data_IF_215288022802
#
_entry.id   IF_215288022802
#
_cell.length_a   1.000
_cell.length_b   1.000
_cell.length_c   1.000
_cell.angle_alpha   90.00
_cell.angle_beta   90.00
_cell.angle_gamma   90.00
#
_symmetry.space_group_name_H-M   'P 1'
#
loop_
_entity.id
_entity.type
_entity.pdbx_description
1 polymer ?
#
# COMPACT_ATOMS: atom_id res chain seq x y z
N UNK A 1 -21.39 4.89 -78.71
CA UNK A 1 -20.92 3.49 -79.32
C UNK A 1 -19.95 2.95 -79.30
N UNK A 2 -20.06 1.67 -78.93
CA UNK A 2 -18.32 1.24 -79.48
C UNK A 2 -16.61 2.09 -79.43
N UNK A 3 -15.61 1.98 -79.20
CA UNK A 3 -14.86 0.79 -79.52
C UNK A 3 -13.72 0.28 -78.22
N UNK A 4 -13.44 -0.58 -78.20
CA UNK A 4 -12.49 -1.85 -77.44
C UNK A 4 -11.15 -1.39 -78.33
N UNK A 5 -10.22 -0.63 -77.87
CA UNK A 5 -8.85 -1.54 -77.61
C UNK A 5 -7.46 -1.31 -78.06
N UNK A 6 -6.80 -1.70 -76.73
CA UNK A 6 -4.66 -1.38 -77.24
C UNK A 6 -4.17 -0.48 -76.66
N UNK A 7 -3.54 -0.41 -75.63
CA UNK A 7 -2.28 -0.24 -74.97
C UNK A 7 -2.23 -1.53 -74.08
N UNK A 8 -0.75 -2.27 -74.41
CA UNK A 8 0.54 -1.62 -74.72
C UNK A 8 0.97 -1.91 -73.29
N UNK A 9 1.92 -3.20 -73.12
CA UNK A 9 2.97 -3.38 -71.48
C UNK A 9 3.65 -3.01 -71.70
N UNK A 10 3.78 -2.27 -70.86
CA UNK A 10 5.45 -1.80 -70.39
C UNK A 10 5.06 -2.36 -68.72
N UNK A 11 6.36 -3.18 -68.32
CA UNK A 11 6.37 -4.11 -66.92
C UNK A 11 5.93 -2.99 -65.84
N UNK A 12 6.00 -2.72 -64.39
CA UNK A 12 5.82 -2.45 -63.79
C UNK A 12 6.11 -3.38 -62.66
N UNK A 13 7.24 -2.72 -61.67
CA UNK A 13 8.28 -3.28 -60.74
C UNK A 13 7.42 -3.34 -59.74
N UNK A 14 6.98 -4.80 -59.19
CA UNK A 14 6.66 -4.77 -57.87
C UNK A 14 7.56 -5.19 -56.77
N UNK A 15 7.79 -3.69 -56.24
CA UNK A 15 8.29 -3.95 -54.65
C UNK A 15 7.61 -4.80 -53.85
N UNK A 16 8.03 -5.73 -53.33
CA UNK A 16 8.13 -6.47 -52.33
C UNK A 16 7.44 -5.32 -50.84
N UNK A 17 6.26 -5.71 -50.40
CA UNK A 17 6.28 -4.98 -49.12
C UNK A 17 7.53 -5.18 -48.22
N UNK A 18 7.65 -4.23 -47.46
CA UNK A 18 9.00 -3.98 -46.46
C UNK A 18 8.49 -5.29 -45.06
N UNK A 19 9.56 -5.97 -45.56
CA UNK A 19 9.32 -7.09 -44.00
C UNK A 19 9.40 -6.45 -42.77
N UNK A 20 8.39 -6.47 -41.64
CA UNK A 20 8.71 -6.25 -40.55
C UNK A 20 9.83 -6.15 -39.60
N UNK A 21 10.85 -5.42 -38.86
CA UNK A 21 11.81 -5.89 -38.75
C UNK A 21 11.13 -5.91 -36.66
N UNK A 22 11.52 -7.04 -36.40
CA UNK A 22 11.12 -7.61 -35.23
C UNK A 22 11.70 -6.34 -34.11
N UNK A 23 11.39 -5.22 -33.84
CA UNK A 23 11.82 -4.58 -32.37
C UNK A 23 12.03 -5.12 -31.50
N UNK A 24 13.57 -5.57 -31.22
CA UNK A 24 13.97 -6.08 -29.59
C UNK A 24 13.86 -5.03 -28.97
N UNK A 25 13.11 -4.82 -28.03
CA UNK A 25 13.20 -4.23 -26.94
C UNK A 25 14.42 -4.37 -26.00
N UNK A 26 15.12 -3.50 -26.53
CA UNK A 26 16.29 -2.90 -25.33
C UNK A 26 15.80 -2.89 -24.20
N UNK A 27 15.78 -3.35 -23.23
CA UNK A 27 15.76 -3.41 -22.10
C UNK A 27 17.13 -2.54 -21.71
N UNK A 28 16.91 -0.99 -21.66
CA UNK A 28 18.05 -0.14 -20.66
C UNK A 28 17.72 -0.42 -19.73
N UNK A 29 18.81 -1.24 -19.29
CA UNK A 29 19.31 -1.31 -17.74
C UNK A 29 20.25 -0.57 -17.36
N UNK A 30 19.73 0.72 -16.84
CA UNK A 30 20.74 2.04 -16.59
C UNK A 30 20.82 1.29 -15.23
N UNK A 31 22.56 0.89 -15.33
CA UNK A 31 23.55 0.82 -14.23
C UNK A 31 23.48 1.77 -13.33
N UNK A 32 22.56 1.85 -12.99
CA UNK A 32 22.47 2.30 -11.35
C UNK A 32 23.43 2.44 -10.39
N UNK A 33 24.39 3.05 -9.73
CA UNK A 33 25.37 2.70 -8.56
C UNK A 33 24.74 1.86 -7.29
N UNK A 34 24.98 0.59 -6.97
CA UNK A 34 24.55 -0.50 -5.64
C UNK A 34 24.53 1.11 -4.55
N UNK A 35 24.84 2.03 -4.68
CA UNK A 35 24.90 2.80 -3.16
C UNK A 35 24.02 3.88 -3.59
N UNK A 36 23.41 4.29 -4.66
CA UNK A 36 22.03 5.12 -4.65
C UNK A 36 21.08 4.52 -3.91
N UNK A 37 20.86 3.43 -4.12
CA UNK A 37 19.25 2.17 -3.70
C UNK A 37 19.27 1.84 -2.33
N UNK A 38 19.93 2.34 -1.13
CA UNK A 38 19.93 2.14 -0.24
C UNK A 38 18.59 2.08 0.40
N UNK A 39 18.27 0.56 1.35
CA UNK A 39 16.86 1.10 1.93
C UNK A 39 17.46 2.15 2.95
N UNK A 40 15.84 2.67 3.28
CA UNK A 40 15.45 3.70 3.88
C UNK A 40 14.80 3.39 5.31
N UNK A 41 15.31 3.94 6.29
CA UNK A 41 14.81 3.07 7.90
C UNK A 41 13.10 4.29 7.92
N UNK A 42 12.17 3.17 8.60
CA UNK A 42 11.23 3.95 8.64
C UNK A 42 10.77 4.89 9.93
N UNK A 43 12.10 4.66 10.81
CA UNK A 43 12.14 6.28 11.78
C UNK A 43 12.36 7.56 11.00
N UNK A 44 13.04 7.81 9.84
CA UNK A 44 13.05 9.45 8.77
C UNK A 44 11.54 9.70 8.59
N UNK A 45 10.40 8.60 8.91
CA UNK A 45 9.08 9.01 8.71
C UNK A 45 8.41 9.40 9.90
N UNK A 46 8.36 8.31 10.97
CA UNK A 46 7.35 7.98 11.95
C UNK A 46 8.21 8.06 13.08
N UNK A 47 7.51 8.69 14.16
CA UNK A 47 8.35 8.87 15.45
C UNK A 47 7.87 7.14 16.45
N UNK A 48 7.14 6.71 15.99
CA UNK A 48 7.16 5.83 16.67
C UNK A 48 6.33 4.24 15.56
N UNK A 49 7.26 2.96 15.83
CA UNK A 49 7.04 1.98 15.70
C UNK A 49 6.25 0.83 16.97
N UNK A 50 5.20 0.51 16.69
CA UNK A 50 4.92 -0.33 18.30
C UNK A 50 3.70 -1.66 17.81
N UNK A 51 4.24 -2.49 18.39
CA UNK A 51 3.50 -3.65 18.23
C UNK A 51 2.13 -3.95 19.33
N UNK A 52 0.97 -4.31 18.74
CA UNK A 52 -0.11 -4.18 19.38
C UNK A 52 -0.50 -5.86 19.47
N UNK A 53 -0.43 -6.56 20.71
CA UNK A 53 -1.41 -8.00 21.36
C UNK A 53 -2.64 -7.84 21.37
N UNK A 54 -3.31 -8.90 20.26
CA UNK A 54 -4.62 -9.19 20.37
C UNK A 54 -4.57 -10.44 19.95
N UNK A 55 -5.31 -11.16 21.07
CA UNK A 55 -6.02 -12.81 20.67
C UNK A 55 -4.58 -13.60 20.04
N UNK A 56 -3.50 -13.19 20.83
CA UNK A 56 -2.24 -14.28 19.90
C UNK A 56 -1.82 -13.68 18.91
N UNK A 57 -2.74 -12.80 18.59
CA UNK A 57 -1.74 -11.74 17.24
C UNK A 57 -1.42 -10.48 17.45
N UNK A 58 0.34 -10.20 16.47
CA UNK A 58 0.55 -9.46 17.03
C UNK A 58 0.83 -8.17 15.84
N UNK A 59 0.12 -7.05 15.85
CA UNK A 59 0.00 -6.13 14.90
C UNK A 59 0.96 -5.13 14.87
N UNK A 60 1.72 -5.19 13.80
CA UNK A 60 2.61 -3.58 14.27
C UNK A 60 1.85 -1.86 13.35
N UNK A 61 2.53 -1.17 14.04
CA UNK A 61 1.87 0.21 13.71
C UNK A 61 2.76 1.16 13.59
N UNK A 62 2.65 2.14 13.01
CA UNK A 62 3.39 3.43 13.04
C UNK A 62 2.66 4.66 13.45
N UNK A 63 3.46 5.21 13.76
CA UNK A 63 2.49 7.15 14.37
C UNK A 63 3.13 8.06 14.06
N UNK A 64 2.83 9.34 14.18
CA UNK A 64 3.38 10.44 13.97
C UNK A 64 2.63 11.37 14.35
N UNK A 65 2.86 12.79 14.29
CA UNK A 65 1.89 14.11 14.70
C UNK A 65 1.40 14.24 16.21
N UNK A 66 0.38 14.83 16.36
CA UNK A 66 -0.49 15.31 17.44
C UNK A 66 -1.36 14.40 17.72
N UNK A 67 -1.35 13.60 18.92
CA UNK A 67 -2.07 12.85 19.84
C UNK A 67 -3.24 13.18 20.22
N UNK A 68 -3.65 14.57 20.39
CA UNK A 68 -4.80 15.28 20.89
C UNK A 68 -5.72 15.62 19.52
N UNK A 69 -5.18 15.64 18.17
CA UNK A 69 -6.18 15.67 17.10
C UNK A 69 -6.52 14.82 16.31
N UNK A 70 -7.21 15.19 15.36
CA UNK A 70 -8.54 13.90 14.53
C UNK A 70 -7.08 12.67 14.32
N UNK A 71 -7.83 11.32 14.06
CA UNK A 71 -7.01 10.01 14.17
C UNK A 71 -6.93 9.85 12.80
N UNK A 72 -6.01 9.98 11.56
CA UNK A 72 -6.01 9.28 10.69
C UNK A 72 -5.52 7.75 10.51
N UNK A 73 -6.67 6.97 10.39
CA UNK A 73 -6.01 5.37 10.18
C UNK A 73 -5.59 4.80 8.68
N UNK A 74 -3.75 4.62 8.45
CA UNK A 74 -3.86 4.39 7.08
C UNK A 74 -4.00 2.65 6.61
N UNK A 75 -4.60 2.46 5.84
CA UNK A 75 -4.70 1.08 5.54
C UNK A 75 -3.93 0.64 4.02
N UNK A 76 -3.23 0.15 3.80
CA UNK A 76 -2.41 -0.22 2.59
C UNK A 76 -3.22 -1.27 1.73
N UNK A 77 -3.03 -1.54 0.82
CA UNK A 77 -2.97 -2.22 -0.29
C UNK A 77 -2.05 -3.83 -0.01
N UNK A 78 -3.10 -4.78 -0.69
CA UNK A 78 -2.66 -6.17 -0.93
C UNK A 78 -1.27 -6.36 -1.23
N UNK A 79 -0.23 -7.15 -0.55
CA UNK A 79 0.98 -7.09 -0.79
C UNK A 79 2.26 -5.87 -0.54
N UNK A 80 1.05 -4.87 0.08
CA UNK A 80 1.85 -3.82 0.44
C UNK A 80 2.74 -4.03 1.95
N UNK A 81 2.41 -3.03 2.87
CA UNK A 81 2.92 -2.42 4.27
C UNK A 81 2.18 -1.25 4.56
N UNK A 82 2.60 -0.48 6.13
CA UNK A 82 2.58 0.09 6.23
C UNK A 82 3.35 1.47 5.88
N UNK A 83 4.58 1.22 5.20
CA UNK A 83 5.67 2.22 4.98
C UNK A 83 5.57 2.68 3.78
N UNK A 84 4.16 1.98 3.06
CA UNK A 84 3.40 2.61 1.81
C UNK A 84 3.04 4.11 1.88
N UNK A 85 2.74 4.06 3.55
CA UNK A 85 2.39 5.80 3.91
C UNK A 85 3.36 6.43 4.31
N UNK A 86 4.94 6.23 4.29
CA UNK A 86 6.08 6.77 4.74
C UNK A 86 6.25 8.70 4.64
N UNK A 87 5.95 8.86 3.16
CA UNK A 87 6.11 10.02 2.54
C UNK A 87 4.77 11.28 3.06
N UNK A 88 3.64 10.44 3.13
CA UNK A 88 2.30 10.68 2.58
C UNK A 88 2.42 11.28 4.25
N UNK A 89 2.64 10.46 4.99
CA UNK A 89 2.34 10.88 6.60
C UNK A 89 3.44 12.14 7.10
N UNK A 90 4.63 12.10 6.69
CA UNK A 90 5.47 13.18 6.79
C UNK A 90 4.81 14.67 6.09
N UNK A 91 3.93 14.70 4.67
CA UNK A 91 3.85 15.82 4.31
C UNK A 91 2.42 16.45 4.71
N UNK A 92 1.07 14.95 5.38
CA UNK A 92 0.06 15.64 6.10
C UNK A 92 0.08 16.16 7.28
N UNK A 93 1.03 15.61 8.05
CA UNK A 93 0.98 16.36 9.34
C UNK A 93 2.05 17.78 9.97
N UNK A 94 2.63 18.23 8.14
CA UNK A 94 3.23 19.43 7.93
C UNK A 94 2.24 20.16 7.54
N UNK A 95 1.27 19.96 7.25
CA UNK A 95 0.05 20.93 6.24
C UNK A 95 -1.26 20.69 7.62
N UNK A 96 -1.48 19.73 8.21
CA UNK A 96 -2.50 20.38 8.98
C UNK A 96 -2.38 19.47 10.30
N UNK A 97 -2.99 20.15 11.82
CA UNK A 97 -2.92 19.34 13.07
C UNK A 97 -3.70 17.77 13.10
N UNK A 98 -2.86 16.88 12.80
CA UNK A 98 -3.70 15.47 12.87
C UNK A 98 -2.51 14.65 13.37
N UNK A 99 -2.68 13.52 13.83
CA UNK A 99 -2.12 12.04 14.05
C UNK A 99 -2.35 11.47 12.87
N UNK A 100 -1.59 10.01 12.57
CA UNK A 100 -1.78 9.03 11.59
C UNK A 100 -0.92 8.09 12.69
N UNK A 101 -1.73 6.90 12.03
CA UNK A 101 -1.85 5.86 11.90
C UNK A 101 -1.34 5.22 10.90
N UNK A 102 -0.51 4.39 10.49
CA UNK A 102 -0.52 3.35 9.79
C UNK A 102 -0.39 1.77 10.33
N UNK A 103 -1.03 1.43 9.45
CA UNK A 103 -0.88 -0.57 10.23
C UNK A 103 -0.66 -1.41 8.89
N UNK A 104 0.34 -2.15 9.51
CA UNK A 104 0.21 -3.66 8.91
C UNK A 104 -1.02 -4.47 9.01
N UNK A 105 -0.96 -4.72 7.75
CA UNK A 105 -2.48 -5.48 7.77
C UNK A 105 -1.61 -6.97 8.28
N UNK A 106 -2.88 -7.75 8.85
CA UNK A 106 -2.23 -9.35 9.08
C UNK A 106 -1.97 -10.04 7.16
N UNK A 107 -0.58 -10.33 7.74
CA UNK A 107 -0.23 -11.61 6.81
C UNK A 107 1.25 -10.43 6.65
N UNK A 108 0.95 -9.33 6.88
CA UNK A 108 1.66 -8.24 5.97
C UNK A 108 2.77 -7.41 7.06
N UNK A 109 3.92 -6.48 6.27
CA UNK A 109 4.93 -6.40 7.01
C UNK A 109 5.56 -6.81 8.21
N UNK A 110 5.09 -5.65 9.67
CA UNK A 110 5.89 -6.49 10.82
C UNK A 110 4.86 -7.50 11.13
N UNK A 111 3.47 -7.42 10.78
CA UNK A 111 2.41 -7.88 11.69
C UNK A 111 2.48 -9.66 11.60
N UNK A 112 2.41 -10.47 12.65
CA UNK A 112 2.33 -11.70 13.18
C UNK A 112 1.07 -12.41 13.40
N UNK A 113 0.40 -13.35 13.13
CA UNK A 113 -0.77 -13.70 13.50
C UNK A 113 -0.67 -15.35 13.66
N UNK A 114 -1.71 -15.57 13.68
CA UNK A 114 -1.96 -17.19 14.19
C UNK A 114 -2.43 -18.04 12.99
N UNK A 115 -3.37 -17.34 12.25
CA UNK A 115 -3.65 -17.76 10.78
C UNK A 115 -3.75 -16.58 9.58
N UNK A 116 -2.57 -16.47 9.34
CA UNK A 116 -2.19 -15.77 7.77
C UNK A 116 -2.79 -15.88 6.82
N UNK A 117 -3.65 -17.38 6.66
CA UNK A 117 -4.32 -17.46 5.38
C UNK A 117 -5.95 -17.10 5.63
N UNK A 118 -6.65 -16.68 6.63
CA UNK A 118 -7.45 -16.11 6.58
C UNK A 118 -8.28 -14.51 6.35
N UNK A 119 -7.72 -14.09 5.09
CA UNK A 119 -7.50 -12.76 5.16
C UNK A 119 -9.20 -12.34 4.31
N UNK A 120 -10.50 -13.10 4.85
CA UNK A 120 -11.50 -12.48 4.93
C UNK A 120 -11.51 -11.18 5.56
N UNK A 121 -13.27 -10.81 4.15
CA UNK A 121 -13.34 -8.75 4.68
C UNK A 121 -13.43 -8.83 6.23
N UNK A 122 -14.07 -10.22 6.57
CA UNK A 122 -14.83 -10.02 8.56
C UNK A 122 -13.60 -10.41 9.30
N UNK A 123 -12.62 -10.84 8.94
CA UNK A 123 -11.26 -10.88 9.71
C UNK A 123 -10.43 -9.84 9.93
N UNK A 124 -10.58 -9.14 8.69
CA UNK A 124 -9.46 -7.97 8.42
C UNK A 124 -10.46 -6.23 9.21
N UNK A 125 -11.28 -6.62 8.90
CA UNK A 125 -12.19 -5.94 9.55
C UNK A 125 -12.39 -5.66 11.50
N UNK A 126 -12.41 -6.95 11.80
CA UNK A 126 -12.13 -7.50 13.01
C UNK A 126 -10.73 -6.86 13.81
N UNK A 127 -9.88 -7.23 12.90
CA UNK A 127 -8.29 -6.89 13.58
C UNK A 127 -7.94 -5.52 13.37
N UNK A 128 -8.57 -4.86 12.45
CA UNK A 128 -8.58 -3.04 12.75
C UNK A 128 -9.19 -2.80 13.84
N UNK A 129 -10.69 -2.96 14.07
CA UNK A 129 -11.68 -2.49 15.29
C UNK A 129 -11.10 -2.98 16.41
N UNK A 130 -10.52 -3.85 16.94
CA UNK A 130 -9.99 -4.58 18.22
C UNK A 130 -8.87 -3.89 18.22
N UNK A 131 -7.67 -3.79 17.15
CA UNK A 131 -6.35 -2.80 17.27
C UNK A 131 -6.43 -1.27 17.66
N UNK A 132 -8.08 -0.62 17.18
CA UNK A 132 -7.93 0.78 17.51
C UNK A 132 -8.41 0.81 19.05
N UNK A 133 -9.05 -0.27 19.16
CA UNK A 133 -10.06 -0.22 20.52
C UNK A 133 -8.69 -0.79 22.03
N UNK A 134 -8.19 -1.28 21.26
CA UNK A 134 -6.56 -1.84 22.10
C UNK A 134 -5.63 -0.55 22.22
N UNK A 135 -5.27 0.41 21.64
CA UNK A 135 -4.06 1.45 21.05
C UNK A 135 -4.73 2.45 21.70
N UNK A 136 -6.47 2.54 22.00
CA UNK A 136 -6.91 3.73 22.86
C UNK A 136 -7.71 3.47 23.62
N UNK A 137 -7.54 3.27 24.64
CA UNK A 137 -8.36 2.50 25.69
C UNK A 137 -9.44 3.12 26.25
N UNK A 138 -8.48 4.47 26.81
CA UNK A 138 -9.36 5.85 27.62
C UNK A 138 -10.47 6.63 26.90
N UNK A 139 -9.90 7.19 26.14
CA UNK A 139 -10.49 8.09 24.45
C UNK A 139 -9.72 7.57 23.63
N UNK A 140 -10.95 7.04 22.43
CA UNK A 140 -10.86 6.57 21.20
C UNK A 140 -10.84 8.19 20.65
N UNK A 141 -9.90 8.95 19.90
CA UNK A 141 -10.31 10.21 19.02
C UNK A 141 -11.17 10.51 17.82
N UNK A 142 -11.43 10.82 16.99
CA UNK A 142 -12.27 11.13 16.19
C UNK A 142 -11.45 10.74 15.05
N UNK A 143 -12.47 9.25 14.07
CA UNK A 143 -11.40 8.80 12.97
C UNK A 143 -11.93 9.15 11.66
N UNK A 144 -10.69 9.37 10.94
CA UNK A 144 -10.73 9.53 9.69
C UNK A 144 -10.22 8.16 9.29
N UNK A 145 -11.18 7.27 8.34
CA UNK A 145 -10.39 5.98 7.82
C UNK A 145 -9.72 6.51 6.77
N UNK A 146 -8.38 5.69 6.34
CA UNK A 146 -8.31 6.42 4.35
C UNK A 146 -7.69 4.80 4.62
N UNK A 147 -7.87 4.58 3.30
CA UNK A 147 -7.35 2.97 2.61
C UNK A 147 -7.07 2.63 1.04
N UNK A 148 -6.07 2.24 0.99
CA UNK A 148 -5.41 2.10 -0.42
C UNK A 148 -6.05 0.50 -1.05
N UNK A 149 -6.96 0.20 -2.23
CA UNK A 149 -6.99 -0.94 -2.68
C UNK A 149 -7.87 -1.80 -1.74
N UNK A 150 -6.89 -3.30 -1.49
CA UNK A 150 -7.71 -3.58 -0.60
C UNK A 150 -7.92 -2.92 0.83
N UNK A 151 -6.85 -2.32 1.13
CA UNK A 151 -7.08 -1.22 2.42
C UNK A 151 -8.35 -0.07 2.48
N UNK A 152 -8.34 0.37 1.02
CA UNK A 152 -9.75 0.61 1.09
C UNK A 152 -10.85 0.22 1.19
N UNK A 153 -11.38 -0.85 0.78
CA UNK A 153 -12.16 -1.76 1.00
C UNK A 153 -12.39 -2.59 2.79
N UNK A 154 -11.39 -2.26 3.48
CA UNK A 154 -11.34 -2.48 4.90
C UNK A 154 -11.86 -1.27 5.35
N UNK A 155 -11.53 -0.36 5.14
CA UNK A 155 -12.06 1.09 5.17
C UNK A 155 -13.54 1.09 5.21
N UNK A 156 -13.77 0.85 4.09
CA UNK A 156 -15.03 0.95 4.05
C UNK A 156 -16.13 -0.36 4.57
N UNK A 157 -15.36 -1.47 4.71
CA UNK A 157 -16.57 -1.91 5.23
C UNK A 157 -16.57 -2.19 7.25
N UNK A 158 -15.00 -1.52 7.62
CA UNK A 158 -15.41 -1.23 9.11
C UNK A 158 -16.66 0.02 9.09
N UNK A 159 -16.53 1.47 8.25
CA UNK A 159 -16.83 2.19 8.47
C UNK A 159 -18.44 1.68 8.23
N UNK A 160 -18.52 0.75 7.49
CA UNK A 160 -20.51 0.04 7.42
C UNK A 160 -21.31 -0.75 8.00
N UNK A 161 -20.13 -1.22 9.09
CA UNK A 161 -20.54 -2.51 9.89
C UNK A 161 -21.36 -1.89 11.04
N UNK A 162 -22.45 -2.30 11.70
CA UNK A 162 -22.87 -1.90 12.55
C UNK A 162 -21.81 -2.67 13.85
N UNK A 163 -21.02 -3.14 13.72
CA UNK A 163 -20.30 -4.23 14.90
C UNK A 163 -18.97 -2.88 15.29
N UNK A 164 -19.49 -1.46 14.47
CA UNK A 164 -17.95 -0.49 14.72
C UNK A 164 -18.60 0.77 15.51
N UNK A 165 -18.09 0.35 16.83
CA UNK A 165 -18.57 1.89 17.65
C UNK A 165 -17.32 2.93 17.06
N UNK A 166 -16.55 2.61 16.27
CA UNK A 166 -15.44 3.79 16.20
C UNK A 166 -16.43 5.13 15.79
N UNK A 167 -15.88 6.36 16.02
CA UNK A 167 -16.42 7.49 15.77
C UNK A 167 -15.70 8.28 14.61
N UNK A 168 -15.97 7.28 13.32
CA UNK A 168 -15.50 8.11 12.50
C UNK A 168 -16.33 8.79 11.64
N UNK A 169 -15.23 10.12 11.86
CA UNK A 169 -15.92 11.30 11.05
C UNK A 169 -15.95 11.48 9.33
N UNK A 170 -14.85 10.51 8.84
CA UNK A 170 -14.11 10.48 7.56
C UNK A 170 -14.17 9.09 6.78
N UNK A 171 -14.35 8.98 5.57
CA UNK A 171 -13.49 8.14 5.18
C UNK A 171 -13.24 8.68 3.42
N UNK A 172 -11.64 7.83 3.55
CA UNK A 172 -10.99 8.10 2.20
C UNK A 172 -10.47 6.85 1.53
N UNK A 173 -11.02 6.69 0.23
CA UNK A 173 -11.00 5.15 -0.60
C UNK A 173 -9.85 5.86 -1.61
N UNK A 174 -9.03 5.12 -1.97
CA UNK A 174 -8.05 5.38 -2.86
C UNK A 174 -7.77 4.26 -3.96
N UNK A 175 -8.42 4.32 -5.06
CA UNK A 175 -8.17 3.83 -6.13
C UNK A 175 -8.40 2.14 -6.30
N UNK A 176 -9.89 2.27 -5.12
CA UNK A 176 -10.87 0.66 -5.72
C UNK A 176 -12.27 1.56 -5.79
N UNK A 177 -12.56 0.74 -6.85
CA UNK A 177 -13.98 0.76 -7.43
C UNK A 177 -14.70 -0.40 -7.72
N UNK A 178 -15.68 -1.13 -7.64
CA UNK A 178 -16.14 -2.39 -7.57
C UNK A 178 -16.34 -2.83 -9.04
N UNK A 179 -17.03 -2.46 -9.15
CA UNK A 179 -17.04 -2.76 -11.29
C UNK A 179 -15.77 -2.91 -11.76
N UNK A 180 -14.90 -2.09 -11.70
CA UNK A 180 -13.20 -1.84 -12.51
C UNK A 180 -12.16 -3.28 -11.50
N UNK A 181 -12.68 -3.38 -10.10
CA UNK A 181 -12.00 -4.34 -9.50
C UNK A 181 -12.22 -5.92 -9.39
N UNK A 182 -13.58 -5.94 -10.36
CA UNK A 182 -13.85 -7.22 -10.40
C UNK A 182 -13.73 -8.06 -11.67
N UNK A 183 -13.73 -6.72 -12.37
CA UNK A 183 -13.19 -6.96 -14.12
C UNK A 183 -11.62 -7.36 -14.08
N UNK A 184 -10.81 -6.85 -13.29
CA UNK A 184 -9.28 -6.81 -12.94
C UNK A 184 -8.78 -8.18 -12.42
N UNK A 185 -9.54 -8.61 -11.63
CA UNK A 185 -9.25 -10.04 -10.99
C UNK A 185 -8.74 -11.09 -11.64
N UNK A 186 -8.96 -11.52 -12.94
CA UNK A 186 -8.41 -12.01 -13.29
C UNK A 186 -6.90 -11.77 -14.17
N UNK A 187 -6.42 -10.38 -14.40
CA UNK A 187 -5.44 -9.83 -14.88
C UNK A 187 -4.72 -9.50 -13.84
N UNK A 188 -5.19 -9.63 -12.72
CA UNK A 188 -4.27 -9.33 -11.56
C UNK A 188 -3.31 -10.62 -11.31
N UNK A 189 -3.77 -11.68 -11.22
CA UNK A 189 -3.17 -13.23 -11.14
C UNK A 189 -2.07 -13.20 -12.12
N UNK A 190 -2.89 -12.76 -13.39
CA UNK A 190 -2.10 -13.04 -14.45
C UNK A 190 -0.64 -12.23 -13.70
N UNK A 191 -0.74 -10.91 -13.67
CA UNK A 191 0.45 -10.05 -13.42
C UNK A 191 1.74 -10.30 -12.00
N UNK A 192 0.43 -11.07 -10.87
CA UNK A 192 1.18 -11.52 -9.66
C UNK A 192 2.42 -12.77 -9.93
N UNK A 193 1.67 -13.72 -10.99
CA UNK A 193 2.47 -14.96 -11.37
C UNK A 193 3.71 -14.63 -12.12
N UNK A 194 3.60 -13.40 -12.92
CA UNK A 194 4.79 -13.13 -13.59
C UNK A 194 5.88 -12.29 -13.21
N UNK A 195 5.63 -11.58 -11.33
CA UNK A 195 7.09 -11.13 -10.62
C UNK A 195 7.96 -12.06 -10.88
N UNK A 196 8.79 -11.43 -9.71
CA UNK A 196 10.38 -12.61 -9.73
C UNK A 196 9.37 -13.35 -8.37
N UNK A 197 10.75 -14.56 -8.48
CA UNK A 197 10.14 -15.44 -7.25
C UNK A 197 11.13 -14.68 -6.19
N UNK A 198 12.23 -14.73 -6.19
CA UNK A 198 12.97 -14.37 -5.93
C UNK A 198 13.85 -13.07 -6.11
N UNK A 199 14.89 -12.58 -4.52
CA UNK A 199 15.64 -11.13 -4.57
C UNK A 199 16.96 -11.55 -4.51
N UNK A 200 17.86 -11.14 -5.13
CA UNK A 200 19.35 -11.47 -4.43
C UNK A 200 19.58 -10.58 -2.93
N UNK A 201 19.61 -9.62 -3.70
CA UNK A 201 19.12 -8.54 -2.48
C UNK A 201 18.58 -7.23 -1.94
N UNK A 202 18.39 -6.94 -0.88
CA UNK A 202 17.35 -5.31 -0.70
C UNK A 202 17.71 -4.31 -2.19
N UNK A 203 18.47 -4.51 -2.47
CA UNK A 203 18.72 -3.05 -3.88
C UNK A 203 18.13 -3.56 -4.51
N UNK A 204 18.46 -5.02 -5.18
CA UNK A 204 17.79 -5.47 -6.38
C UNK A 204 16.04 -6.02 -6.80
N UNK A 205 15.61 -5.99 -5.18
CA UNK A 205 14.13 -5.64 -4.95
C UNK A 205 13.67 -4.15 -5.20
N UNK A 206 14.42 -3.44 -4.68
CA UNK A 206 13.83 -1.78 -4.91
C UNK A 206 14.07 -1.40 -6.32
N UNK A 207 15.28 -1.71 -7.05
CA UNK A 207 15.20 -1.57 -8.50
C UNK A 207 14.12 -1.94 -9.13
N UNK A 208 13.83 -3.19 -8.74
CA UNK A 208 12.93 -4.64 -9.71
C UNK A 208 11.30 -3.48 -9.39
N UNK A 209 10.91 -2.96 -8.30
CA UNK A 209 9.80 -1.86 -7.48
C UNK A 209 9.34 -0.86 -8.48
N UNK A 210 10.93 -0.04 -9.07
CA UNK A 210 10.62 0.91 -9.88
C UNK A 210 10.83 0.58 -10.97
N UNK A 211 11.24 -0.16 -11.47
CA UNK A 211 11.71 -0.40 -12.98
C UNK A 211 10.19 -1.34 -13.55
N UNK A 212 9.41 -1.50 -12.97
CA UNK A 212 8.03 -2.55 -13.32
C UNK A 212 6.84 -1.60 -13.06
N UNK A 213 7.42 -0.41 -12.85
CA UNK A 213 6.08 0.70 -12.80
C UNK A 213 5.08 0.63 -11.43
N UNK A 214 6.02 -0.51 -10.89
CA UNK A 214 4.92 -0.60 -9.01
C UNK A 214 5.41 1.36 -8.29
N UNK A 215 6.41 1.52 -8.12
CA UNK A 215 6.51 3.01 -7.62
C UNK A 215 7.06 3.68 -8.33
N UNK A 216 7.35 5.00 -8.80
CA UNK A 216 7.77 5.45 -9.55
C UNK A 216 8.75 6.49 -8.52
N UNK A 217 8.22 6.56 -7.24
CA UNK A 217 9.29 7.67 -6.39
C UNK A 217 9.94 6.95 -5.73
N UNK A 218 11.26 7.52 -5.58
CA UNK A 218 12.71 6.73 -5.38
C UNK A 218 12.62 6.57 -4.16
N UNK A 219 12.97 7.64 -3.46
CA UNK A 219 12.49 7.58 -2.01
C UNK A 219 11.18 6.64 -1.36
N UNK A 220 9.96 6.69 -2.03
CA UNK A 220 9.04 5.66 -1.49
C UNK A 220 9.73 4.10 -1.43
N UNK A 221 10.35 4.10 -3.20
CA UNK A 221 10.32 3.05 -3.33
C UNK A 221 11.63 2.06 -2.30
N UNK A 222 12.41 2.86 -1.68
CA UNK A 222 13.81 2.86 -0.55
C UNK A 222 13.30 2.11 0.72
N UNK A 223 12.37 3.04 1.29
CA UNK A 223 11.53 2.81 2.55
C UNK A 223 9.95 1.71 2.41
N UNK A 224 9.22 1.69 0.99
CA UNK A 224 8.43 0.93 1.30
C UNK A 224 8.64 -0.67 0.71
N UNK A 225 9.71 -0.87 -0.16
CA UNK A 225 10.15 -2.44 -0.80
C UNK A 225 10.66 -3.22 0.40
N UNK A 226 11.53 -2.92 1.21
CA UNK A 226 12.17 -4.01 2.31
C UNK A 226 10.91 -4.49 3.05
N UNK A 227 9.83 -3.99 3.45
CA UNK A 227 8.48 -4.18 4.47
C UNK A 227 7.78 -5.50 3.40
N UNK A 228 8.06 -5.71 2.02
CA UNK A 228 6.81 -6.24 1.00
C UNK A 228 7.84 -7.69 0.57
N UNK A 229 9.12 -8.19 1.27
CA UNK A 229 10.12 -8.72 1.00
C UNK A 229 10.32 -9.22 2.83
N UNK A 230 10.84 -10.52 2.74
CA UNK A 230 11.82 -11.39 3.57
C UNK A 230 12.82 -12.21 3.35
N UNK A 231 13.56 -12.44 4.09
CA UNK A 231 15.18 -13.09 4.15
C UNK A 231 14.23 -14.65 4.13
N UNK A 232 15.06 -15.36 3.01
CA UNK A 232 14.42 -16.87 2.42
C UNK A 232 15.37 -17.68 3.96
N UNK A 233 16.47 -17.64 4.18
CA UNK A 233 16.48 -18.11 5.28
C UNK A 233 16.91 -18.10 7.01
N UNK A 234 16.28 -16.69 6.95
CA UNK A 234 16.25 -16.26 8.49
C UNK A 234 14.97 -15.97 9.04
N UNK A 235 13.64 -15.89 7.71
CA UNK A 235 12.43 -15.61 7.68
C UNK A 235 12.19 -14.29 8.49
N UNK A 236 12.64 -12.99 8.34
CA UNK A 236 13.07 -12.06 8.88
C UNK A 236 12.47 -10.82 7.87
N UNK A 237 11.50 -10.00 7.98
CA UNK A 237 11.71 -9.31 7.35
C UNK A 237 12.35 -8.30 6.67
N UNK A 238 12.72 -7.98 5.28
CA UNK A 238 13.32 -7.03 4.97
C UNK A 238 13.66 -5.69 5.68
N UNK A 239 13.01 -4.96 6.45
CA UNK A 239 13.09 -3.58 7.30
C UNK A 239 14.26 -4.06 8.28
N UNK A 240 13.44 -5.43 8.90
CA UNK A 240 14.32 -5.60 10.10
C UNK A 240 16.00 -6.04 9.96
N UNK A 241 16.55 -6.12 8.94
CA UNK A 241 17.82 -6.24 8.53
C UNK A 241 18.43 -4.94 8.87
N UNK A 242 18.16 -4.09 8.65
CA UNK A 242 19.10 -2.45 9.23
C UNK A 242 18.02 -1.46 9.76
N UNK A 243 17.06 -1.77 10.06
CA UNK A 243 16.69 -1.13 11.34
C UNK A 243 16.91 -1.50 12.69
N UNK A 244 17.20 -0.46 13.26
CA UNK A 244 17.62 -0.70 15.06
C UNK A 244 15.67 -1.22 15.41
N UNK A 245 16.08 -2.50 16.50
CA UNK A 245 14.53 -2.82 16.95
C UNK A 245 13.87 -2.26 17.67
N UNK A 246 12.69 -2.02 17.27
CA UNK A 246 11.77 -0.63 18.07
C UNK A 246 11.81 -0.85 19.81
N UNK A 247 11.60 0.06 20.48
CA UNK A 247 11.51 0.53 21.72
C UNK A 247 10.08 0.11 22.09
N UNK A 248 9.83 -1.14 22.34
CA UNK A 248 8.56 -1.16 23.03
C UNK A 248 8.41 -0.77 24.23
N UNK A 249 8.08 1.13 24.44
CA UNK A 249 7.77 1.69 25.33
C UNK A 249 5.83 1.46 26.19
N UNK A 250 5.91 1.44 26.98
CA UNK A 250 3.98 1.15 27.46
C UNK A 250 3.50 2.28 27.37
N UNK A 251 2.51 1.69 27.12
CA UNK A 251 1.09 3.30 26.47
C UNK A 251 1.40 4.31 28.20
N UNK A 252 1.42 5.72 27.31
CA UNK A 252 1.52 6.90 28.24
C UNK A 252 0.99 7.13 29.68
N UNK A 253 2.07 6.04 30.46
CA UNK A 253 1.71 7.17 31.85
C UNK A 253 3.20 6.74 32.36
N UNK A 254 3.71 8.05 33.65
CA UNK A 254 5.00 8.37 34.03
C UNK A 254 5.86 7.02 35.08
N UNK A 255 6.49 7.37 34.63
CA UNK A 255 8.08 7.41 35.42
C UNK A 255 8.18 6.18 36.80
N UNK A 256 9.87 5.52 36.41
CA UNK A 256 10.57 5.32 37.59
C UNK A 256 10.79 3.70 38.00
N UNK A 257 11.35 3.01 37.98
CA UNK A 257 12.85 2.80 37.96
C UNK A 257 13.63 1.33 37.72
N UNK A 258 14.81 1.29 37.72
CA UNK A 258 15.64 0.51 37.57
C UNK A 258 15.26 -0.65 38.39
N UNK A 259 15.46 -2.10 38.37
CA UNK A 259 17.03 -2.53 38.14
C UNK A 259 17.74 -3.64 37.69
N UNK A 260 19.30 -3.48 37.15
CA UNK A 260 20.03 -4.52 37.31
C UNK A 260 20.15 -5.80 37.11
N UNK A 261 20.38 -6.45 35.88
CA UNK A 261 21.53 -7.70 36.76
C UNK A 261 22.29 -8.21 35.11
N UNK A 262 23.11 -8.12 34.85
CA UNK A 262 24.21 -9.51 34.69
C UNK A 262 24.73 -10.42 33.58
N UNK A 263 25.80 -10.31 33.03
CA UNK A 263 26.02 -11.14 32.00
C UNK A 263 26.33 -12.70 32.78
N UNK A 264 26.19 -13.64 31.91
CA UNK A 264 27.16 -15.36 32.00
C UNK A 264 27.03 -15.62 30.79
N UNK A 265 28.09 -16.30 29.84
CA UNK A 265 28.64 -17.30 29.12
C UNK A 265 28.00 -18.31 28.15
N UNK A 266 28.39 -18.15 27.33
CA UNK A 266 29.19 -18.73 26.21
C UNK A 266 28.61 -20.64 26.20
N UNK A 267 28.78 -21.18 25.11
CA UNK A 267 29.08 -22.38 24.11
C UNK A 267 28.80 -23.20 22.98
N UNK A 268 29.64 -23.61 22.32
CA UNK A 268 29.66 -24.27 20.99
C UNK A 268 29.24 -25.81 20.69
N UNK A 269 29.03 -26.17 20.09
CA UNK A 269 29.33 -26.50 18.37
C UNK A 269 28.44 -27.66 18.10
N UNK A 270 27.86 -27.76 17.14
CA UNK A 270 28.09 -28.96 15.70
C UNK A 270 27.65 -29.13 14.71
N UNK A 271 28.12 -29.60 13.86
CA UNK A 271 28.19 -29.33 12.49
C UNK A 271 27.41 -30.53 11.21
N UNK A 272 26.80 -30.68 10.42
CA UNK A 272 26.42 -31.39 9.10
C UNK A 272 25.43 -32.60 9.29
N UNK A 273 24.27 -32.66 8.28
CA UNK A 273 24.43 -33.67 7.95
C UNK A 273 23.69 -33.13 6.05
N UNK A 274 24.51 -33.60 5.63
CA UNK A 274 24.15 -33.32 3.57
C UNK A 274 23.20 -34.16 2.74
N UNK A 275 22.07 -33.52 2.58
CA UNK A 275 21.69 -33.69 1.41
C UNK A 275 20.99 -33.53 0.14
N UNK A 276 21.34 -34.28 -1.05
CA UNK A 276 21.53 -34.48 -2.21
C UNK A 276 21.06 -33.15 -3.10
N UNK A 277 21.53 -32.21 -3.50
CA UNK A 277 21.32 -31.27 -4.93
C UNK A 277 20.68 -31.97 -5.80
N UNK A 278 19.72 -31.65 -6.05
CA UNK A 278 18.98 -30.91 -7.34
C UNK A 278 19.52 -30.30 -7.69
N UNK A 279 19.78 -29.64 -8.89
CA UNK A 279 20.09 -28.36 -9.59
C UNK A 279 18.84 -27.78 -9.62
N UNK A 280 18.30 -27.08 -8.59
CA UNK A 280 17.86 -25.77 -8.73
C UNK A 280 18.69 -24.33 -8.87
N UNK A 281 18.36 -23.36 -9.83
CA UNK A 281 18.81 -22.18 -9.74
C UNK A 281 19.10 -22.27 -8.45
N UNK A 282 20.17 -21.26 -7.70
CA UNK A 282 19.86 -20.48 -6.39
C UNK A 282 18.94 -19.50 -6.03
N UNK A 283 17.83 -20.04 -4.98
CA UNK A 283 16.88 -19.11 -5.11
C UNK A 283 17.86 -17.87 -4.82
N UNK A 284 17.17 -16.36 -4.87
CA UNK A 284 17.31 -15.54 -3.96
C UNK A 284 17.68 -15.26 -3.01
N UNK A 285 17.82 -14.26 -2.01
CA UNK A 285 18.12 -14.66 -0.31
C UNK A 285 16.96 -14.22 0.09
N UNK A 286 15.85 -13.38 -0.96
CA UNK A 286 14.48 -12.73 -0.24
C UNK A 286 13.40 -13.30 -1.43
N UNK A 287 12.06 -13.19 -0.13
CA UNK A 287 11.20 -13.52 -1.46
C UNK A 287 10.00 -12.56 -0.67
N UNK A 288 8.97 -12.71 -1.57
CA UNK A 288 7.74 -12.09 -1.00
C UNK A 288 7.48 -12.42 0.27
N UNK A 289 7.20 -11.13 1.19
CA UNK A 289 6.44 -11.43 2.69
C UNK A 289 4.91 -12.70 2.52
N UNK A 290 4.42 -12.02 1.39
CA UNK A 290 3.15 -12.64 1.41
C UNK A 290 2.77 -13.21 -0.43
N UNK A 291 2.52 -14.56 -0.39
CA UNK A 291 1.92 -14.96 -1.32
C UNK A 291 0.48 -14.27 -1.92
N UNK A 292 0.73 -13.37 -2.49
CA UNK A 292 -0.55 -12.22 -2.85
C UNK A 292 -1.59 -13.57 -3.88
N UNK A 293 -1.33 -14.23 -4.59
CA UNK A 293 -1.83 -15.34 -5.19
C UNK A 293 -2.90 -16.23 -4.16
N UNK A 294 -2.45 -17.03 -3.55
CA UNK A 294 -3.28 -17.64 -2.69
C UNK A 294 -4.38 -17.25 -1.57
N UNK A 295 -4.08 -15.83 -2.26
CA UNK A 295 -5.20 -14.54 -1.15
C UNK A 295 -6.48 -15.11 -2.36
N UNK A 296 -6.30 -15.09 -3.39
CA UNK A 296 -7.53 -15.19 -4.86
C UNK A 296 -8.77 -15.39 -4.10
N UNK A 297 -9.20 -16.48 -3.33
CA UNK A 297 -10.32 -17.00 -2.93
C UNK A 297 -10.96 -16.27 -2.07
N UNK A 298 -10.41 -15.10 -1.52
CA UNK A 298 -10.76 -14.22 -0.25
C UNK A 298 -11.11 -12.71 -1.63
N UNK A 299 -10.65 -12.65 -2.81
CA UNK A 299 -10.40 -11.57 -3.34
C UNK A 299 -12.52 -10.89 -3.99
N UNK A 300 -13.06 -11.40 -4.40
CA UNK A 300 -14.29 -11.26 -4.59
C UNK A 300 -15.01 -10.83 -3.34
N UNK A 301 -14.91 -11.67 -2.11
CA UNK A 301 -15.36 -10.82 -0.75
C UNK A 301 -14.31 -9.80 -0.63
N UNK A 302 -13.91 -9.05 -1.05
CA UNK A 302 -13.19 -8.00 -0.68
C UNK A 302 -13.91 -7.09 -1.32
N UNK A 303 -14.23 -6.85 -2.43
CA UNK A 303 -15.28 -6.24 -3.81
C UNK A 303 -16.36 -6.25 -3.33
N UNK A 304 -17.15 -7.53 -3.25
CA UNK A 304 -18.55 -7.26 -3.86
C UNK A 304 -19.35 -6.27 -3.01
N UNK A 305 -20.07 -5.31 -3.63
CA UNK A 305 -21.33 -4.87 -3.14
C UNK A 305 -20.81 -3.30 -2.45
N UNK A 306 -19.38 -3.72 -2.21
CA UNK A 306 -18.01 -2.18 -2.21
C UNK A 306 -18.85 -0.35 -2.60
N UNK A 307 -19.29 -0.58 -3.53
CA UNK A 307 -19.40 0.67 -3.79
C UNK A 307 -21.03 1.13 -3.01
N UNK A 308 -22.33 0.51 -3.13
CA UNK A 308 -23.40 0.32 -2.37
C UNK A 308 -23.03 0.84 -0.85
N UNK A 309 -22.08 0.16 -0.27
CA UNK A 309 -21.60 -0.20 1.14
C UNK A 309 -20.70 1.66 1.34
N UNK A 310 -20.41 1.22 0.36
CA UNK A 310 -19.30 3.48 0.40
C UNK A 310 -20.46 4.48 0.41
N UNK A 311 -21.40 4.25 -0.48
CA UNK A 311 -22.56 5.04 -0.63
C UNK A 311 -23.46 5.34 0.42
N UNK A 312 -23.81 4.00 1.16
CA UNK A 312 -24.97 3.88 2.42
C UNK A 312 -24.35 4.89 3.98
N UNK A 313 -22.65 4.79 3.79
CA UNK A 313 -21.99 5.68 5.12
C UNK A 313 -22.28 7.12 5.12
N UNK A 314 -22.81 6.96 6.64
CA UNK A 314 -23.08 8.12 7.16
C UNK A 314 -22.06 8.97 7.59
N UNK A 315 -20.51 8.92 6.96
CA UNK A 315 -19.36 9.98 7.31
C UNK A 315 -19.56 10.60 5.85
N UNK A 316 -18.17 11.80 5.95
CA UNK A 316 -17.37 12.80 4.84
C UNK A 316 -16.54 12.03 3.90
N UNK A 317 -17.17 11.73 3.01
CA UNK A 317 -16.65 10.84 1.77
C UNK A 317 -15.62 11.65 0.84
N UNK A 318 -14.38 10.76 0.28
CA UNK A 318 -13.28 11.39 -0.65
C UNK A 318 -12.99 10.22 -1.52
N UNK A 319 -13.27 10.05 -2.60
CA UNK A 319 -12.33 9.47 -3.44
C UNK A 319 -11.45 9.96 -4.63
N UNK A 320 -10.55 9.17 -4.13
CA UNK A 320 -9.57 9.54 -5.54
C UNK A 320 -9.10 8.11 -6.27
N UNK A 321 -8.97 8.61 -7.12
CA UNK A 321 -8.86 7.40 -8.82
C UNK A 321 -7.41 8.50 -9.24
N UNK A 322 -7.10 7.29 -9.90
CA UNK A 322 -5.58 7.22 -11.11
C UNK A 322 -6.37 7.89 -12.12
N UNK A 323 -7.33 7.24 -12.81
CA UNK A 323 -8.15 7.39 -13.88
C UNK A 323 -9.60 7.16 -13.88
N UNK A 324 -10.31 8.01 -13.93
CA UNK A 324 -11.89 8.45 -14.16
C UNK A 324 -12.59 7.13 -14.71
N UNK A 325 -11.72 6.37 -15.70
CA UNK A 325 -12.60 5.79 -16.33
C UNK A 325 -12.79 4.09 -15.26
N UNK A 326 -12.59 4.23 -14.20
CA UNK A 326 -12.55 3.09 -12.97
C UNK A 326 -13.78 3.72 -12.63
N UNK A 327 -14.60 4.49 -12.78
CA UNK A 327 -16.22 4.38 -12.26
C UNK A 327 -17.18 3.67 -12.65
N UNK A 328 -17.43 2.79 -11.57
CA UNK A 328 -18.98 2.02 -11.50
C UNK A 328 -20.25 2.63 -11.72
N UNK A 329 -21.34 2.06 -12.37
CA UNK A 329 -22.43 2.75 -12.58
C UNK A 329 -23.16 3.47 -10.94
N UNK A 330 -22.90 2.96 -10.25
CA UNK A 330 -23.14 3.09 -8.41
C UNK A 330 -22.99 4.49 -7.76
N UNK A 331 -21.74 4.29 -8.19
CA UNK A 331 -20.60 5.62 -7.95
C UNK A 331 -20.57 6.43 -8.75
N UNK A 332 -21.07 6.15 -9.96
CA UNK A 332 -21.17 7.57 -10.78
C UNK A 332 -22.42 8.32 -10.73
N UNK A 333 -24.11 7.36 -10.09
CA UNK A 333 -24.83 7.93 -9.81
C UNK A 333 -24.78 9.02 -8.35
N UNK A 334 -23.62 8.28 -7.76
CA UNK A 334 -23.54 8.63 -6.17
C UNK A 334 -22.79 10.11 -6.64
N UNK A 335 -21.72 10.25 -7.31
CA UNK A 335 -21.12 11.69 -7.22
C UNK A 335 -22.02 12.53 -8.05
N UNK A 336 -22.59 12.12 -9.12
CA UNK A 336 -23.79 13.18 -9.70
C UNK A 336 -24.56 13.87 -8.34
N UNK A 337 -25.31 13.00 -7.55
CA UNK A 337 -26.31 13.35 -6.10
C UNK A 337 -25.13 13.84 -5.42
N UNK A 338 -23.74 14.31 -5.64
CA UNK A 338 -23.07 15.01 -4.41
C UNK A 338 -22.80 13.91 -3.13
N UNK A 339 -22.89 12.80 -3.01
CA UNK A 339 -22.86 12.08 -1.76
C UNK A 339 -21.35 11.68 -1.75
N UNK A 340 -20.47 12.10 -2.52
CA UNK A 340 -19.13 12.54 -2.00
C UNK A 340 -18.18 13.30 -2.74
N UNK A 341 -16.69 13.54 -2.18
CA UNK A 341 -15.68 14.24 -3.01
C UNK A 341 -15.12 13.57 -3.54
N UNK A 342 -14.79 13.59 -5.10
CA UNK A 342 -14.25 13.32 -6.08
C UNK A 342 -12.90 13.54 -6.65
N UNK A 343 -11.41 13.00 -6.60
CA UNK A 343 -10.04 14.29 -7.17
C UNK A 343 -9.81 12.64 -7.91
N UNK A 344 -9.27 13.60 -9.16
CA UNK A 344 -8.81 12.31 -10.20
C UNK A 344 -7.03 12.80 -10.35
N UNK A 345 -6.23 11.70 -10.29
CA UNK A 345 -4.78 12.15 -10.20
C UNK A 345 -3.94 11.80 -11.65
N UNK A 346 -3.91 12.20 -12.37
CA UNK A 346 -3.48 11.62 -13.43
C UNK A 346 -1.91 11.25 -13.58
N UNK A 347 -1.18 10.59 -14.24
CA UNK A 347 -0.48 10.12 -14.37
C UNK A 347 0.60 9.29 -13.11
N UNK A 348 0.00 8.76 -12.25
CA UNK A 348 0.34 8.21 -11.29
C UNK A 348 0.42 6.47 -11.38
N UNK A 349 1.06 5.58 -11.26
CA UNK A 349 0.70 4.59 -11.07
C UNK A 349 -0.51 4.17 -9.76
N UNK A 350 -0.23 2.52 -9.92
CA UNK A 350 -1.05 1.82 -9.14
C UNK A 350 -1.21 2.67 -7.41
N UNK A 351 -0.14 3.28 -6.93
CA UNK A 351 -0.07 3.25 -5.18
C UNK A 351 0.24 4.91 -5.06
N UNK A 352 -1.08 4.89 -5.52
CA UNK A 352 -0.98 6.89 -6.07
C UNK A 352 -0.36 7.95 -4.70
N UNK A 353 -0.58 7.48 -3.35
CA UNK A 353 0.19 7.56 -2.83
C UNK A 353 1.76 7.46 -1.94
N UNK A 354 2.42 6.54 -2.94
CA UNK A 354 3.63 6.36 -3.00
C UNK A 354 3.90 7.06 -4.35
N UNK A 355 3.33 7.43 -5.49
CA UNK A 355 4.24 8.00 -6.60
C UNK A 355 4.17 9.65 -6.13
N UNK A 356 3.21 9.94 -5.87
CA UNK A 356 2.72 11.81 -5.30
C UNK A 356 2.04 11.86 -4.65
N UNK A 357 3.26 11.80 -3.20
CA UNK A 357 2.52 11.67 -1.66
C UNK A 357 2.47 12.87 -1.10
N UNK A 358 3.26 14.22 -1.64
CA UNK A 358 3.06 15.55 -1.31
C UNK A 358 1.64 15.68 -1.91
N UNK A 359 1.02 16.13 -3.08
CA UNK A 359 -0.38 15.83 -3.31
C UNK A 359 -1.51 15.35 -3.21
N UNK A 360 -1.32 13.64 -2.78
CA UNK A 360 -2.50 13.11 -2.06
C UNK A 360 -2.46 13.65 -0.08
N UNK A 361 -1.53 14.14 0.45
CA UNK A 361 -1.53 15.16 1.43
C UNK A 361 -2.53 16.17 1.32
N UNK A 362 -1.91 16.71 -0.01
CA UNK A 362 -2.90 18.33 0.12
C UNK A 362 -4.23 18.32 -0.10
N UNK A 363 -4.75 16.69 -0.77
CA UNK A 363 -5.78 16.83 -1.46
C UNK A 363 -6.28 16.23 0.08
N UNK A 364 -5.67 15.59 1.10
CA UNK A 364 -6.87 15.20 2.11
C UNK A 364 -6.59 16.28 2.95
N UNK A 365 -5.73 17.03 3.64
CA UNK A 365 -5.42 18.83 4.36
C UNK A 365 -6.68 19.35 4.06
N UNK A 366 -7.02 20.05 2.55
CA UNK A 366 -7.61 20.58 1.86
C UNK A 366 -9.28 19.72 2.59
N UNK A 367 -9.74 18.38 1.96
CA UNK A 367 -10.67 17.95 3.27
C UNK A 367 -10.51 17.89 4.52
N UNK A 368 -9.54 17.70 5.59
CA UNK A 368 -10.03 17.78 6.60
C UNK A 368 -9.95 18.98 7.03
N UNK A 369 -9.37 20.30 6.78
CA UNK A 369 -9.58 21.74 7.13
C UNK A 369 -11.14 22.42 6.61
N UNK A 370 -11.66 21.86 5.09
CA UNK A 370 -12.68 22.22 4.79
C UNK A 370 -14.04 21.21 5.86
N UNK A 371 -13.85 20.44 6.16
CA UNK A 371 -14.63 20.13 6.75
C UNK A 371 -14.75 20.02 8.46
N UNK A 372 -13.88 20.89 8.74
CA UNK A 372 -13.36 21.44 9.91
C UNK A 372 -13.11 19.99 10.73
N UNK A 373 -12.08 19.06 10.68
CA UNK A 373 -11.69 17.85 11.13
C UNK A 373 -10.21 17.85 11.76
N UNK A 374 -9.72 19.37 10.80
CA UNK A 374 -8.44 19.26 11.53
C UNK A 374 -8.24 20.88 11.20
N UNK A 375 -7.47 21.69 11.91
CA UNK A 375 -6.63 23.37 11.68
C UNK A 375 -5.55 23.13 10.90
N UNK A 376 -5.38 24.18 9.42
CA UNK A 376 -3.85 24.00 9.22
C UNK A 376 -3.10 24.44 9.73
N UNK A 377 -1.87 23.71 9.79
CA UNK A 377 -0.92 24.62 10.25
C UNK A 377 -0.03 25.61 9.22
N UNK A 378 0.92 26.47 9.24
CA UNK A 378 1.42 27.62 8.79
C UNK A 378 1.80 27.17 7.45
N UNK A 379 2.45 26.38 6.92
CA UNK A 379 2.82 26.10 5.93
C UNK A 379 1.68 25.42 4.63
N UNK A 380 0.32 25.22 5.03
CA UNK A 380 -0.60 24.46 3.74
C UNK A 380 -1.23 25.85 3.77
N UNK A 381 -1.19 26.14 1.98
CA UNK A 381 -2.12 27.25 1.64
C UNK A 381 -3.38 26.21 1.12
N UNK A 382 -4.48 26.61 1.52
CA UNK A 382 -5.72 26.00 1.07
C UNK A 382 -5.97 26.39 -0.24
N UNK A 383 -6.41 24.53 -0.69
CA UNK A 383 -6.90 25.48 -2.30
C UNK A 383 -8.78 25.36 -2.15
N UNK A 384 -8.96 26.45 -2.34
CA UNK A 384 -10.29 26.75 -2.49
C UNK A 384 -10.50 26.34 -3.97
N UNK A 385 -11.48 25.13 -4.01
CA UNK A 385 -12.50 24.96 -5.55
C UNK A 385 -12.29 26.48 -5.96
N UNK A 386 -12.20 26.38 -7.43
CA UNK A 386 -12.28 27.74 -8.21
C UNK A 386 -14.27 26.92 -8.23
N UNK A 387 -14.40 28.49 -8.57
CA UNK A 387 -16.27 29.08 -8.94
C UNK A 387 -16.11 28.39 -10.58
#
# INVERSE_FOLDING_TARGET
MSHISKFGLLGGNFKKPPQRKTRRLVCIRLNRSYEELTPISWSEYFEYKRFVDIDGNRFATYSLGNVESVLIVLLHGGGFNALTWSLFAKHLVKQCECQVLAIDLRGHGNSFTTDDNDLSMTTFTNDIISLLRKSYPDKMPSIVLMGHSLGGAIAVNIASTEESDLPIIGLVVIDVVEGSAMESLASMQSFLRSRPKSFKSLTDAISWGMGNGHIKNEESARVSIPGQIKNIATGKLGTDEFDEPAIDTPVLTEAISEPQYSIDSIKEDEEFGASSISSKKPLGNYTWRIDLCKTEKHWPGWFQGLSKKFLSIHAQKLLLLANIDRMDRDLTVGQMQGKFEMQVLPRVGHAVQEDDPEKVASILSNFLVRNKFANPTGDFVRILPGC
#
